data_IF_424708825338
#
_entry.id   IF_424708825338
#
_cell.length_a   1.000
_cell.length_b   1.000
_cell.length_c   1.000
_cell.angle_alpha   90.00
_cell.angle_beta   90.00
_cell.angle_gamma   90.00
#
_symmetry.space_group_name_H-M   'P 1'
#
loop_
_entity.id
_entity.type
_entity.pdbx_description
1 polymer ?
#
# COMPACT_ATOMS: atom_id res chain seq x y z
N UNK A 1 0.46 12.37 0.85
CA UNK A 1 -0.30 13.47 0.37
C UNK A 1 -1.23 14.15 0.74
N UNK A 2 -1.94 13.22 1.77
CA UNK A 2 -3.24 13.56 2.50
C UNK A 2 -2.83 14.87 3.20
N UNK A 3 -1.76 15.21 3.67
CA UNK A 3 -1.27 16.39 4.80
C UNK A 3 -1.15 17.73 3.83
N UNK A 4 -0.59 17.21 2.37
CA UNK A 4 -0.76 18.44 1.48
C UNK A 4 -2.18 19.11 1.37
N UNK A 5 -2.76 17.84 0.76
CA UNK A 5 -4.50 18.19 0.57
C UNK A 5 -4.73 19.05 1.56
N UNK A 6 -4.98 18.61 2.86
CA UNK A 6 -5.51 19.17 4.16
C UNK A 6 -5.23 20.35 4.65
N UNK A 7 -3.60 20.59 4.15
CA UNK A 7 -2.75 22.14 4.56
C UNK A 7 -3.44 22.61 3.04
N UNK A 8 -3.52 22.76 2.02
CA UNK A 8 -3.42 23.96 1.00
C UNK A 8 -5.25 24.48 1.07
N UNK A 9 -6.01 23.38 2.23
CA UNK A 9 -7.23 23.86 2.11
C UNK A 9 -8.63 23.72 1.02
N UNK A 10 -7.92 23.07 -0.09
CA UNK A 10 -8.29 23.01 -1.16
C UNK A 10 -8.05 23.53 -2.59
N UNK A 11 -6.94 24.98 -2.08
CA UNK A 11 -6.82 25.22 -3.38
C UNK A 11 -5.33 24.93 -3.99
N UNK A 12 -5.62 24.33 -5.14
CA UNK A 12 -5.16 23.67 -6.13
C UNK A 12 -3.39 24.09 -6.11
N UNK A 13 -3.61 25.54 -6.49
CA UNK A 13 -1.85 26.11 -6.27
C UNK A 13 -0.99 26.07 -5.25
N UNK A 14 -1.87 26.36 -4.08
CA UNK A 14 -1.36 26.07 -2.59
C UNK A 14 -1.00 24.43 -2.34
N UNK A 15 -1.95 23.62 -2.70
CA UNK A 15 -1.48 22.29 -3.08
C UNK A 15 0.02 21.94 -3.47
N UNK A 16 0.38 22.31 -5.02
CA UNK A 16 1.50 22.18 -5.52
C UNK A 16 2.69 22.59 -4.81
N UNK A 17 2.39 24.05 -4.02
CA UNK A 17 3.63 24.59 -3.57
C UNK A 17 4.36 23.77 -2.04
N UNK A 18 2.71 23.56 -1.73
CA UNK A 18 3.31 22.49 -0.69
C UNK A 18 3.75 21.33 -0.52
N UNK A 19 3.22 20.38 -2.05
CA UNK A 19 3.61 18.87 -2.37
C UNK A 19 5.34 19.39 -2.59
N UNK A 20 5.91 20.26 -3.20
CA UNK A 20 7.38 21.13 -3.48
C UNK A 20 7.90 20.89 -2.05
N UNK A 21 7.00 21.77 -1.25
CA UNK A 21 8.13 21.48 -0.46
C UNK A 21 8.09 20.43 0.54
N UNK A 22 7.35 19.65 0.81
CA UNK A 22 7.64 18.01 1.50
C UNK A 22 8.14 17.46 0.28
N UNK A 23 7.99 17.13 -0.97
CA UNK A 23 9.27 16.56 -1.59
C UNK A 23 10.33 17.03 -0.83
N UNK A 24 11.02 18.14 -1.50
CA UNK A 24 12.07 18.78 -1.05
C UNK A 24 12.38 18.08 0.67
N UNK A 25 11.62 18.16 1.69
CA UNK A 25 11.88 17.16 2.70
C UNK A 25 12.56 15.71 2.83
N UNK A 26 11.31 15.37 2.02
CA UNK A 26 11.67 13.93 1.35
C UNK A 26 13.06 13.59 1.16
N UNK A 27 13.86 14.51 -0.05
CA UNK A 27 14.86 14.20 -0.61
C UNK A 27 16.24 14.29 0.45
N UNK A 28 15.75 15.47 1.57
CA UNK A 28 16.58 15.78 2.32
C UNK A 28 17.02 14.47 3.39
N UNK A 29 15.66 13.72 3.77
CA UNK A 29 15.68 12.71 4.70
C UNK A 29 16.49 11.32 3.75
N UNK A 30 16.14 10.91 2.15
CA UNK A 30 16.89 9.91 1.66
C UNK A 30 18.08 10.03 1.61
N UNK A 31 18.34 11.54 1.31
CA UNK A 31 19.68 11.54 1.50
C UNK A 31 20.70 11.48 2.44
N UNK A 32 20.18 11.93 3.83
CA UNK A 32 21.25 11.18 4.97
C UNK A 32 20.99 9.84 5.03
N UNK A 33 20.07 9.47 4.62
CA UNK A 33 19.78 7.50 4.54
C UNK A 33 21.01 7.04 4.04
N UNK A 34 20.84 8.00 2.69
CA UNK A 34 22.26 7.47 1.73
C UNK A 34 23.66 7.42 2.34
N UNK A 35 23.76 8.36 2.72
CA UNK A 35 24.82 8.68 3.05
C UNK A 35 25.40 7.94 4.72
N UNK A 36 24.37 7.83 5.04
CA UNK A 36 25.05 6.87 6.59
C UNK A 36 25.39 5.46 5.64
N UNK A 37 25.25 4.84 4.90
CA UNK A 37 25.67 4.24 4.03
C UNK A 37 27.21 3.89 3.52
N UNK A 38 27.66 4.87 3.23
CA UNK A 38 29.14 4.91 2.91
C UNK A 38 30.06 4.68 3.85
N UNK A 39 30.70 4.09 3.58
CA UNK A 39 32.04 3.53 4.10
C UNK A 39 31.33 2.06 4.73
N UNK A 40 30.35 1.54 4.63
CA UNK A 40 29.73 0.76 5.15
C UNK A 40 30.46 -0.75 4.71
N UNK A 41 31.35 -1.70 5.59
CA UNK A 41 31.40 -2.48 5.22
C UNK A 41 30.56 -4.05 4.27
N UNK A 42 31.27 -4.32 3.16
CA UNK A 42 30.71 -5.41 2.97
C UNK A 42 30.03 -6.66 3.33
N UNK A 43 30.90 -6.80 5.23
CA UNK A 43 30.47 -7.86 6.45
C UNK A 43 29.32 -7.65 6.95
N UNK A 44 28.70 -6.18 6.46
CA UNK A 44 27.63 -5.98 7.43
C UNK A 44 26.26 -6.83 7.06
N UNK A 45 26.33 -7.01 6.01
CA UNK A 45 25.02 -7.70 4.93
C UNK A 45 26.07 -8.94 3.95
N UNK A 46 26.41 -9.64 4.64
CA UNK A 46 27.31 -10.41 3.54
C UNK A 46 26.52 -11.20 2.41
N UNK A 47 25.45 -11.71 2.62
CA UNK A 47 24.48 -12.26 1.74
C UNK A 47 24.02 -11.56 0.46
N UNK A 48 23.26 -10.52 0.56
CA UNK A 48 23.62 -9.27 -0.40
C UNK A 48 24.75 -8.75 -1.21
N UNK A 49 25.72 -8.11 -0.80
CA UNK A 49 27.00 -7.86 -0.96
C UNK A 49 28.27 -8.39 -1.40
N UNK A 50 28.36 -9.97 -0.68
CA UNK A 50 29.22 -10.75 -1.09
C UNK A 50 28.59 -11.90 -2.02
N UNK A 51 27.48 -12.52 -1.43
CA UNK A 51 27.14 -13.80 -2.61
C UNK A 51 25.68 -13.63 -3.21
N UNK A 52 25.20 -12.20 -2.80
CA UNK A 52 24.39 -11.99 -3.86
C UNK A 52 23.88 -12.41 -5.29
N UNK A 53 22.83 -11.99 -5.87
CA UNK A 53 23.11 -12.64 -7.41
C UNK A 53 24.18 -11.79 -8.48
N UNK A 54 24.16 -10.25 -7.96
CA UNK A 54 24.89 -9.29 -8.38
C UNK A 54 26.33 -8.77 -7.96
N UNK A 55 25.94 -8.26 -6.65
CA UNK A 55 27.46 -7.77 -5.87
C UNK A 55 28.03 -8.95 -5.79
N UNK A 56 29.14 -8.83 -5.67
CA UNK A 56 30.35 -10.06 -5.87
C UNK A 56 31.32 -9.30 -4.89
N UNK A 57 31.29 -8.09 -3.62
CA UNK A 57 32.25 -7.50 -3.05
C UNK A 57 33.10 -8.82 -2.02
N UNK A 58 34.41 -8.74 -1.88
CA UNK A 58 34.97 -9.23 -1.35
C UNK A 58 34.85 -9.06 0.32
N UNK A 59 34.92 -9.72 1.42
CA UNK A 59 35.31 -9.48 2.30
C UNK A 59 35.92 -8.21 3.11
N UNK A 60 35.59 -7.31 3.61
CA UNK A 60 36.14 -5.86 4.30
C UNK A 60 35.99 -4.87 3.09
N UNK A 61 35.62 -5.00 1.82
CA UNK A 61 35.46 -4.11 0.78
C UNK A 61 34.23 -3.19 0.87
N UNK A 62 34.31 -1.87 0.86
CA UNK A 62 33.26 -0.98 0.74
C UNK A 62 32.14 -0.96 0.03
N UNK A 63 30.94 -0.89 0.36
CA UNK A 63 29.58 -0.75 -0.40
C UNK A 63 29.59 0.07 -1.55
N UNK A 64 30.47 1.40 -1.37
CA UNK A 64 29.96 2.67 -1.66
C UNK A 64 30.20 2.62 -3.50
N UNK A 65 30.58 1.55 -4.51
CA UNK A 65 30.34 1.44 -5.76
C UNK A 65 29.43 1.05 -6.31
N UNK A 66 28.62 0.11 -4.93
CA UNK A 66 26.98 0.16 -4.94
C UNK A 66 26.12 0.54 -5.01
N UNK A 67 26.10 2.22 -4.43
CA UNK A 67 25.49 3.27 -3.37
C UNK A 67 24.95 4.23 -4.91
N UNK A 68 25.85 4.08 -6.06
CA UNK A 68 25.76 4.66 -7.15
C UNK A 68 25.52 4.58 -8.53
N UNK A 69 24.97 5.19 -9.49
CA UNK A 69 25.28 4.62 -10.85
C UNK A 69 24.14 3.20 -11.25
N UNK A 70 23.32 3.46 -10.25
CA UNK A 70 22.06 2.90 -11.05
C UNK A 70 21.81 1.20 -10.06
N UNK A 71 23.22 0.88 -9.42
CA UNK A 71 22.71 -0.13 -8.94
C UNK A 71 21.88 -0.72 -7.91
N UNK A 72 22.14 0.38 -6.73
CA UNK A 72 21.27 0.20 -5.77
C UNK A 72 20.10 1.64 -6.19
N UNK A 73 18.87 1.45 -5.64
CA UNK A 73 17.85 2.21 -5.70
C UNK A 73 17.17 2.55 -4.02
N UNK A 74 16.79 4.10 -4.09
CA UNK A 74 16.67 4.61 -3.21
C UNK A 74 15.25 5.18 -3.41
N UNK A 75 14.14 4.82 -2.60
CA UNK A 75 12.54 4.53 -2.96
C UNK A 75 12.42 5.70 -2.40
N UNK A 76 11.31 6.51 -3.24
CA UNK A 76 10.24 7.68 -2.89
C UNK A 76 8.84 7.10 -2.09
N UNK A 77 8.53 6.32 -1.12
CA UNK A 77 7.06 6.17 -0.44
C UNK A 77 6.76 7.14 -0.76
N UNK A 78 5.03 6.69 -0.86
CA UNK A 78 3.75 7.88 -0.80
C UNK A 78 2.40 6.92 0.12
N UNK A 79 1.33 8.14 0.32
CA UNK A 79 0.27 7.28 0.93
C UNK A 79 -0.81 8.18 0.77
N UNK A 80 -2.19 7.91 0.70
CA UNK A 80 -3.63 8.26 1.03
C UNK A 80 -3.37 9.07 -0.78
N UNK A 81 -3.46 8.62 -1.72
CA UNK A 81 -3.66 9.11 -2.90
C UNK A 81 -5.65 9.32 -2.89
N UNK A 82 -6.31 8.20 -2.87
CA UNK A 82 -7.56 7.67 -2.45
C UNK A 82 -8.11 9.27 -1.83
N UNK A 83 -7.85 9.32 -0.86
CA UNK A 83 -8.23 10.84 0.04
C UNK A 83 -7.55 11.60 -0.32
N UNK A 84 -6.64 12.79 -0.70
CA UNK A 84 -5.41 13.38 -1.25
C UNK A 84 -7.08 13.56 -2.80
N UNK A 85 -7.16 13.03 -3.38
CA UNK A 85 -7.87 13.02 -4.86
C UNK A 85 -9.58 13.81 -4.42
N UNK A 86 -9.76 12.88 -2.89
CA UNK A 86 -11.22 13.30 -2.65
C UNK A 86 -11.35 14.34 -1.39
N UNK A 87 -10.16 14.86 -1.28
CA UNK A 87 -10.02 16.19 -0.50
C UNK A 87 -9.94 17.82 -1.69
N UNK A 88 -9.10 17.19 -2.62
CA UNK A 88 -9.31 17.91 -3.40
C UNK A 88 -10.16 18.17 -4.52
N UNK A 89 -10.74 17.00 -5.42
CA UNK A 89 -11.70 17.34 -6.15
C UNK A 89 -13.08 16.58 -5.96
N UNK A 90 -13.27 16.37 -4.76
CA UNK A 90 -14.51 15.81 -4.11
C UNK A 90 -14.98 14.48 -5.01
N UNK A 91 -14.28 13.81 -5.49
CA UNK A 91 -14.60 12.92 -6.39
C UNK A 91 -13.60 11.62 -6.00
N UNK A 92 -14.02 10.30 -6.18
CA UNK A 92 -12.58 9.07 -6.05
C UNK A 92 -11.51 9.08 -7.17
N UNK A 93 -10.41 8.69 -6.56
CA UNK A 93 -9.79 8.67 -8.10
C UNK A 93 -10.09 7.92 -9.38
N UNK A 94 -11.38 7.11 -9.07
CA UNK A 94 -11.53 6.27 -10.09
C UNK A 94 -12.24 6.91 -10.95
N UNK A 95 -12.90 8.27 -10.88
CA UNK A 95 -13.62 8.82 -11.33
C UNK A 95 -12.67 9.68 -12.66
N UNK A 96 -13.18 10.20 -14.18
CA UNK A 96 -12.55 10.89 -14.84
C UNK A 96 -11.69 11.87 -14.15
N UNK A 97 -12.07 12.80 -13.51
CA UNK A 97 -11.89 13.92 -13.15
C UNK A 97 -11.21 14.15 -11.72
N UNK A 98 -10.91 12.90 -11.31
CA UNK A 98 -10.25 12.62 -10.07
C UNK A 98 -8.95 11.81 -9.96
N UNK A 99 -9.10 10.99 -11.67
CA UNK A 99 -8.01 10.21 -11.82
C UNK A 99 -6.73 11.28 -12.59
N UNK A 100 -7.35 12.31 -13.53
CA UNK A 100 -6.59 13.06 -13.78
C UNK A 100 -5.47 13.79 -13.13
N UNK A 101 -6.41 14.43 -12.19
CA UNK A 101 -5.67 14.86 -10.85
C UNK A 101 -4.65 13.42 -10.08
N UNK A 102 -5.09 12.40 -9.78
CA UNK A 102 -4.57 11.40 -9.34
C UNK A 102 -2.92 11.46 -9.76
N UNK A 103 -3.23 11.16 -11.09
CA UNK A 103 -2.11 10.82 -12.22
C UNK A 103 -0.78 11.99 -12.12
N UNK A 104 -1.89 13.08 -12.17
CA UNK A 104 -0.62 14.33 -11.98
C UNK A 104 0.24 14.24 -10.75
N UNK A 105 -0.79 14.19 -9.92
CA UNK A 105 0.20 14.23 -8.94
C UNK A 105 1.47 12.85 -8.78
N UNK A 106 1.33 11.71 -9.24
CA UNK A 106 2.00 10.41 -9.44
C UNK A 106 3.04 11.34 -10.34
N UNK A 107 3.02 11.59 -11.40
CA UNK A 107 3.29 12.29 -12.16
C UNK A 107 4.90 13.18 -11.49
N UNK A 108 4.45 14.52 -10.66
CA UNK A 108 5.06 15.07 -10.04
C UNK A 108 5.83 14.58 -9.12
N UNK A 109 5.53 12.92 -8.56
CA UNK A 109 6.89 12.42 -7.54
C UNK A 109 7.27 11.91 -8.56
N UNK A 110 7.32 11.12 -9.57
CA UNK A 110 8.41 10.67 -10.69
C UNK A 110 8.97 12.15 -10.97
N UNK A 111 8.63 13.07 -11.64
CA UNK A 111 9.11 13.83 -12.17
C UNK A 111 10.60 14.93 -11.24
N UNK A 112 10.09 14.81 -9.68
CA UNK A 112 11.23 15.07 -8.93
C UNK A 112 12.49 14.04 -8.48
N UNK A 113 12.02 12.70 -8.49
CA UNK A 113 12.90 11.40 -8.45
C UNK A 113 14.34 11.71 -9.57
N UNK A 114 13.44 11.91 -11.08
CA UNK A 114 14.21 11.84 -11.98
C UNK A 114 14.98 13.05 -11.98
N UNK A 115 14.77 14.26 -11.48
CA UNK A 115 15.45 15.40 -11.72
C UNK A 115 16.85 15.00 -10.33
N UNK A 116 16.41 14.69 -8.98
CA UNK A 116 17.57 14.34 -8.17
C UNK A 116 18.57 13.31 -8.69
N UNK A 117 18.07 12.11 -9.08
CA UNK A 117 18.82 11.19 -10.44
C UNK A 117 19.76 12.04 -11.07
N UNK A 118 18.96 12.90 -11.56
CA UNK A 118 20.18 13.31 -13.02
C UNK A 118 21.62 14.09 -11.85
N UNK A 119 21.01 14.75 -11.28
CA UNK A 119 21.48 15.47 -10.60
C UNK A 119 23.19 15.70 -9.53
N UNK A 120 22.83 13.85 -8.85
CA UNK A 120 23.26 13.26 -7.69
C UNK A 120 23.52 11.73 -8.18
N UNK A 121 23.66 11.48 -9.13
CA UNK A 121 23.97 9.93 -9.97
C UNK A 121 23.72 8.93 -9.14
N UNK A 122 22.26 8.93 -8.02
CA UNK A 122 21.67 8.29 -7.09
C UNK A 122 20.10 7.50 -7.90
N UNK A 123 20.05 6.51 -7.65
CA UNK A 123 19.03 6.32 -8.52
C UNK A 123 17.54 6.01 -7.86
N UNK A 124 17.02 7.15 -7.98
CA UNK A 124 15.94 7.46 -6.93
C UNK A 124 14.39 6.82 -7.82
N UNK A 125 13.52 6.49 -6.84
CA UNK A 125 12.08 5.65 -7.64
C UNK A 125 11.14 5.91 -6.53
N UNK A 126 9.85 6.20 -7.26
CA UNK A 126 8.68 6.17 -6.47
C UNK A 126 8.28 4.63 -6.49
N UNK A 127 7.99 4.43 -4.87
CA UNK A 127 7.68 3.39 -4.50
C UNK A 127 6.09 3.43 -4.08
N UNK A 128 5.05 2.22 -4.74
CA UNK A 128 3.91 2.02 -4.02
C UNK A 128 3.95 1.60 -2.66
N UNK A 129 4.75 1.88 -1.65
CA UNK A 129 5.03 1.15 -0.33
C UNK A 129 4.10 0.47 0.15
N UNK A 130 4.18 -0.75 0.72
CA UNK A 130 3.06 -1.48 2.02
C UNK A 130 3.65 -0.91 3.30
N UNK A 131 1.91 0.25 3.54
CA UNK A 131 2.51 0.94 5.14
C UNK A 131 2.18 0.19 6.23
N UNK A 132 2.15 -1.34 5.94
CA UNK A 132 1.49 -1.82 7.31
C UNK A 132 0.71 -0.98 8.67
N UNK A 133 1.28 -0.74 9.67
CA UNK A 133 0.92 -0.28 10.36
C UNK A 133 1.06 1.35 10.29
N UNK A 134 1.88 1.90 9.61
CA UNK A 134 1.63 3.47 9.44
C UNK A 134 0.54 4.20 8.81
N UNK A 135 -0.09 3.50 7.92
CA UNK A 135 -1.49 3.53 7.81
C UNK A 135 -2.87 4.36 9.11
N UNK A 136 -2.44 3.45 10.35
CA UNK A 136 -3.07 3.55 11.21
C UNK A 136 -2.39 5.09 12.07
N UNK A 137 -1.11 5.13 11.92
CA UNK A 137 -0.39 5.70 12.69
C UNK A 137 -0.37 7.84 12.07
N UNK A 138 -0.02 7.06 10.42
CA UNK A 138 -0.77 8.72 9.92
C UNK A 138 -1.95 8.57 10.27
N UNK A 139 -3.46 8.06 9.97
CA UNK A 139 -4.55 8.64 10.54
C UNK A 139 -4.63 8.87 11.47
N UNK A 140 -3.71 9.01 12.59
CA UNK A 140 -3.78 9.28 14.14
C UNK A 140 -3.43 10.69 14.20
N UNK A 141 -2.14 10.80 13.12
CA UNK A 141 -1.34 11.99 13.26
C UNK A 141 -2.08 13.18 12.39
N UNK A 142 -3.09 12.67 11.34
CA UNK A 142 -3.87 13.89 10.72
C UNK A 142 -4.96 13.97 11.29
N UNK A 143 -5.53 12.64 12.40
CA UNK A 143 -6.87 13.59 13.18
C UNK A 143 -6.58 14.29 14.12
N UNK A 144 -5.37 14.17 14.44
CA UNK A 144 -4.97 15.26 15.57
C UNK A 144 -4.83 16.60 14.76
N UNK A 145 -4.41 16.99 14.13
CA UNK A 145 -3.87 17.76 12.87
C UNK A 145 -5.29 18.80 12.32
N UNK A 146 -5.87 17.84 11.69
CA UNK A 146 -6.83 18.54 11.01
C UNK A 146 -8.38 18.30 11.46
N UNK A 147 -8.31 17.67 12.62
CA UNK A 147 -9.77 16.88 13.17
C UNK A 147 -10.25 15.42 12.13
N UNK A 148 -11.40 15.13 12.73
CA UNK A 148 -11.77 13.65 11.66
C UNK A 148 -12.99 15.30 10.54
N UNK A 149 -12.48 14.83 8.81
CA UNK A 149 -12.81 15.08 8.08
C UNK A 149 -13.62 13.84 7.02
N UNK A 150 -14.67 13.81 6.79
CA UNK A 150 -15.76 13.07 6.20
C UNK A 150 -14.57 12.35 5.24
N UNK A 151 -14.71 11.58 5.02
CA UNK A 151 -14.26 10.58 3.89
C UNK A 151 -12.36 10.95 3.63
N UNK A 152 -12.00 11.56 4.32
CA UNK A 152 -10.41 11.98 4.14
C UNK A 152 -9.47 11.50 5.56
N UNK A 153 -10.09 11.80 6.76
CA UNK A 153 -9.40 11.53 8.32
C UNK A 153 -10.31 10.68 9.17
N UNK A 154 -11.77 10.68 8.94
CA UNK A 154 -12.72 9.92 9.32
C UNK A 154 -12.13 8.65 10.09
N UNK A 155 -11.52 7.70 9.13
CA UNK A 155 -11.11 6.54 9.62
C UNK A 155 -10.37 6.25 10.23
N UNK A 156 -10.10 5.10 11.18
CA UNK A 156 -8.60 4.80 12.06
C UNK A 156 -7.31 4.39 10.81
N UNK A 157 -7.27 4.26 9.65
CA UNK A 157 -6.53 4.30 8.70
C UNK A 157 -6.72 5.03 7.69
N UNK A 158 -5.38 5.16 6.78
CA UNK A 158 -5.79 5.67 5.50
C UNK A 158 -5.21 4.84 4.06
N UNK A 159 -5.63 4.88 3.27
CA UNK A 159 -5.71 4.15 2.06
C UNK A 159 -4.31 4.12 1.49
N UNK A 160 -3.56 2.64 1.20
CA UNK A 160 -2.39 2.72 1.25
C UNK A 160 -1.74 2.88 -0.28
N UNK A 161 -0.53 3.67 -0.13
CA UNK A 161 -0.59 3.90 -1.88
C UNK A 161 -1.59 4.57 -2.96
N UNK A 162 -1.51 4.27 -4.03
CA UNK A 162 -2.40 4.62 -5.24
C UNK A 162 -3.84 3.59 -4.63
N UNK A 163 -4.50 2.68 -4.10
CA UNK A 163 -5.17 1.64 -4.32
C UNK A 163 -6.37 2.42 -3.94
N UNK A 164 -7.15 1.59 -4.69
CA UNK A 164 -9.10 2.10 -4.46
C UNK A 164 -9.34 2.09 -3.41
N UNK A 165 -10.36 2.19 -2.65
CA UNK A 165 -10.69 2.41 -1.11
C UNK A 165 -11.00 1.12 -1.05
N UNK A 166 -10.88 0.63 -0.42
CA UNK A 166 -11.28 -1.39 0.54
C UNK A 166 -12.81 -0.81 0.50
N UNK A 167 -13.36 0.04 0.72
CA UNK A 167 -15.16 0.30 0.43
C UNK A 167 -15.43 0.80 -0.88
N UNK A 168 -14.65 0.88 -1.46
CA UNK A 168 -15.26 1.13 -3.02
C UNK A 168 -15.84 -0.01 -3.66
N UNK A 169 -17.08 0.08 -4.21
CA UNK A 169 -17.75 -1.04 -5.12
C UNK A 169 -17.55 -0.35 -5.59
N UNK A 170 -16.12 -1.54 -6.65
CA UNK A 170 -15.79 -1.92 -7.66
C UNK A 170 -15.31 -3.86 -7.97
N UNK A 171 -16.17 -3.92 -9.15
CA UNK A 171 -15.37 -5.54 -9.68
C UNK A 171 -14.10 -5.51 -10.65
N UNK A 172 -13.08 -6.68 -9.66
CA UNK A 172 -12.00 -7.07 -10.06
C UNK A 172 -11.69 -6.50 -11.39
N UNK A 173 -12.07 -6.59 -12.40
CA UNK A 173 -11.60 -6.30 -14.06
C UNK A 173 -11.41 -4.96 -13.81
N UNK A 174 -12.36 -3.35 -13.57
CA UNK A 174 -12.12 -2.02 -13.38
C UNK A 174 -11.53 -1.81 -12.75
N UNK A 175 -11.17 -2.58 -11.47
CA UNK A 175 -10.32 -2.48 -10.32
C UNK A 175 -8.86 -2.46 -10.81
N UNK A 176 -8.46 -3.58 -11.29
CA UNK A 176 -7.27 -4.10 -12.01
C UNK A 176 -6.82 -2.51 -12.90
N UNK A 177 -8.07 -2.92 -14.02
CA UNK A 177 -7.64 -1.17 -15.12
C UNK A 177 -7.65 -0.08 -14.61
N UNK A 178 -8.11 0.31 -13.71
CA UNK A 178 -7.60 1.56 -12.86
C UNK A 178 -6.67 1.71 -12.07
N UNK A 179 -5.98 0.89 -11.60
CA UNK A 179 -4.71 0.52 -10.49
C UNK A 179 -3.53 0.73 -11.76
N UNK A 180 -4.04 -0.13 -12.52
CA UNK A 180 -3.03 -0.15 -13.83
C UNK A 180 -1.88 1.26 -13.87
N UNK A 181 -2.80 2.19 -14.19
CA UNK A 181 -2.44 3.65 -14.94
C UNK A 181 -1.61 4.12 -13.37
N UNK A 182 -1.90 4.20 -12.51
CA UNK A 182 -1.52 4.65 -11.31
C UNK A 182 -0.05 3.58 -11.13
N UNK A 183 -0.42 2.05 -10.75
CA UNK A 183 0.93 1.71 -11.20
C UNK A 183 2.14 1.46 -11.50
N UNK A 184 1.85 1.69 -12.84
CA UNK A 184 3.15 2.05 -13.88
C UNK A 184 3.36 3.12 -13.04
N UNK A 185 3.39 4.55 -12.44
CA UNK A 185 3.97 5.53 -11.97
C UNK A 185 4.56 4.67 -10.75
N UNK A 186 4.42 4.01 -10.47
CA UNK A 186 5.56 3.44 -9.43
C UNK A 186 6.93 2.22 -9.67
N UNK A 187 7.44 3.20 -10.29
CA UNK A 187 8.55 1.94 -11.16
C UNK A 187 9.60 1.10 -10.14
N UNK A 188 9.67 1.95 -9.01
CA UNK A 188 10.15 1.20 -7.53
C UNK A 188 9.53 0.29 -6.87
N UNK A 189 8.21 -0.36 -7.31
CA UNK A 189 7.75 -1.17 -7.54
C UNK A 189 6.06 -1.01 -6.29
N UNK A 190 5.20 -1.47 -7.01
CA UNK A 190 3.70 -1.76 -6.11
C UNK A 190 3.19 -2.64 -6.74
N UNK A 191 1.83 -3.25 -5.81
CA UNK A 191 1.64 -4.45 -5.75
C UNK A 191 -0.17 -4.32 -5.89
N UNK A 192 -1.10 -4.66 -6.56
CA UNK A 192 -2.26 -4.39 -5.94
C UNK A 192 -3.45 -5.81 -5.62
N UNK A 193 -4.63 -5.60 -5.09
CA UNK A 193 -5.27 -6.60 -4.40
C UNK A 193 -6.43 -6.92 -4.64
N UNK A 194 -6.76 -7.68 -5.15
CA UNK A 194 -8.40 -8.77 -5.31
C UNK A 194 -8.72 -9.49 -3.90
N UNK A 195 -9.77 -9.00 -3.58
CA UNK A 195 -10.63 -9.15 -2.45
C UNK A 195 -11.50 -10.56 -3.20
N UNK A 196 -10.92 -11.71 -3.69
CA UNK A 196 -12.42 -12.51 -3.72
C UNK A 196 -12.75 -13.38 -2.61
N UNK A 197 -14.17 -14.40 -2.63
CA UNK A 197 -14.43 -15.06 -1.84
C UNK A 197 -13.33 -16.38 -1.85
N UNK A 198 -14.12 -17.94 -1.22
CA UNK A 198 -13.34 -18.91 -1.91
C UNK A 198 -14.21 -19.28 -2.98
N UNK A 199 -12.75 -19.14 -4.25
CA UNK A 199 -12.95 -19.51 -5.37
C UNK A 199 -12.43 -20.91 -5.96
N UNK A 200 -12.90 -21.81 -4.72
CA UNK A 200 -12.36 -23.77 -4.89
C UNK A 200 -13.36 -24.04 -6.20
N UNK A 201 -14.69 -23.45 -6.01
CA UNK A 201 -15.56 -24.02 -6.98
C UNK A 201 -15.90 -23.17 -8.39
N UNK A 202 -14.75 -22.26 -8.50
CA UNK A 202 -14.87 -21.41 -9.81
C UNK A 202 -13.40 -21.05 -10.19
N UNK A 203 -12.65 -21.94 -10.54
CA UNK A 203 -11.75 -22.13 -11.42
C UNK A 203 -11.95 -21.15 -12.54
N UNK A 204 -12.49 -21.15 -13.62
CA UNK A 204 -12.61 -20.38 -14.94
C UNK A 204 -12.58 -19.13 -14.39
N UNK A 205 -13.64 -18.39 -13.44
CA UNK A 205 -13.67 -16.87 -12.67
C UNK A 205 -12.11 -16.50 -12.50
N UNK A 206 -11.19 -17.63 -11.91
CA UNK A 206 -9.93 -16.95 -10.95
C UNK A 206 -8.67 -17.12 -12.32
N UNK A 207 -8.95 -18.07 -13.60
CA UNK A 207 -7.99 -17.96 -14.62
C UNK A 207 -8.48 -16.82 -15.73
N UNK A 208 -9.52 -16.38 -15.66
CA UNK A 208 -10.20 -15.02 -16.27
C UNK A 208 -9.93 -14.12 -15.69
N UNK A 209 -9.30 -13.61 -13.91
CA UNK A 209 -8.62 -12.83 -13.29
C UNK A 209 -7.67 -12.61 -13.30
N UNK A 210 -6.73 -14.02 -13.79
CA UNK A 210 -4.98 -14.08 -14.01
C UNK A 210 -4.65 -13.36 -15.38
N UNK A 211 -5.83 -13.98 -16.61
CA UNK A 211 -5.41 -13.57 -17.82
C UNK A 211 -5.59 -11.78 -17.66
N UNK A 212 -6.74 -11.68 -17.06
CA UNK A 212 -6.66 -9.95 -17.62
C UNK A 212 -5.39 -9.40 -16.86
N UNK A 213 -5.12 -9.82 -15.50
CA UNK A 213 -3.75 -8.92 -14.46
C UNK A 213 -2.46 -9.14 -15.55
N UNK A 214 -2.69 -10.69 -16.50
CA UNK A 214 -1.24 -10.65 -17.42
C UNK A 214 -1.59 -9.56 -18.33
N UNK A 215 -2.41 -9.12 -18.89
CA UNK A 215 -2.78 -8.41 -19.95
C UNK A 215 -2.90 -6.82 -19.59
N UNK A 216 -2.90 -6.63 -18.45
CA UNK A 216 -3.49 -5.25 -17.60
C UNK A 216 -2.50 -4.58 -16.83
N UNK A 217 -2.04 -5.24 -15.89
CA UNK A 217 -1.40 -4.86 -15.00
C UNK A 217 0.05 -5.65 -14.55
N UNK A 218 1.23 -4.96 -13.78
CA UNK A 218 2.66 -5.59 -14.06
C UNK A 218 2.04 -5.99 -12.36
N UNK A 219 1.64 -6.29 -11.52
CA UNK A 219 1.55 -6.93 -10.33
C UNK A 219 0.26 -6.42 -9.61
N UNK A 220 -0.52 -8.12 -9.70
CA UNK A 220 -1.51 -7.90 -8.82
C UNK A 220 -1.74 -9.31 -7.90
N UNK A 221 -2.06 -9.49 -6.95
CA UNK A 221 -2.44 -10.88 -6.55
C UNK A 221 -4.06 -11.11 -5.89
N UNK A 222 -4.31 -12.04 -5.39
CA UNK A 222 -5.68 -12.17 -5.36
C UNK A 222 -5.60 -12.60 -3.60
N UNK A 223 -6.32 -12.13 -2.74
CA UNK A 223 -6.91 -12.37 -1.65
C UNK A 223 -8.01 -13.14 -1.00
N UNK A 224 -7.97 -13.89 -0.63
CA UNK A 224 -9.07 -14.69 0.11
C UNK A 224 -9.12 -14.80 1.38
N UNK A 225 -10.02 -15.56 1.88
CA UNK A 225 -10.23 -15.39 3.86
C UNK A 225 -10.33 -16.76 4.08
N UNK A 226 -9.30 -17.43 4.31
CA UNK A 226 -9.43 -19.33 4.55
C UNK A 226 -8.90 -18.87 5.98
N UNK A 227 -9.82 -19.10 7.20
CA UNK A 227 -9.74 -18.77 8.15
C UNK A 227 -9.73 -20.30 8.85
N UNK A 228 -9.39 -20.51 10.45
CA UNK A 228 -9.71 -22.23 11.40
C UNK A 228 -9.84 -21.42 12.18
N UNK A 229 -11.06 -22.13 13.17
CA UNK A 229 -11.19 -22.39 14.65
C UNK A 229 -11.17 -23.19 15.43
N UNK A 230 -10.10 -23.63 15.70
CA UNK A 230 -9.78 -24.97 16.62
C UNK A 230 -10.71 -24.88 17.71
N UNK A 231 -11.64 -24.25 18.34
CA UNK A 231 -12.25 -24.95 19.60
C UNK A 231 -13.84 -25.52 18.31
N UNK A 232 -14.53 -24.90 17.56
CA UNK A 232 -15.45 -25.61 16.91
C UNK A 232 -14.84 -26.33 15.55
N UNK A 233 -13.69 -26.51 14.85
CA UNK A 233 -13.39 -26.91 13.76
C UNK A 233 -13.72 -26.35 12.58
N UNK A 234 -14.22 -24.68 12.72
CA UNK A 234 -14.85 -24.38 11.70
C UNK A 234 -14.01 -23.96 10.90
N UNK A 235 -13.99 -23.62 9.74
CA UNK A 235 -13.03 -23.09 8.31
C UNK A 235 -14.17 -22.71 7.97
N UNK A 236 -13.65 -21.05 7.67
CA UNK A 236 -14.30 -20.24 6.77
C UNK A 236 -13.87 -18.85 7.43
N UNK A 237 -14.51 -17.92 7.07
CA UNK A 237 -14.14 -16.49 7.29
C UNK A 237 -14.12 -16.00 8.98
N UNK A 238 -13.32 -16.14 9.43
CA UNK A 238 -13.38 -15.30 11.15
C UNK A 238 -13.79 -13.90 11.33
N UNK A 239 -15.25 -13.67 11.97
CA UNK A 239 -15.88 -12.07 11.72
C UNK A 239 -14.62 -11.50 12.68
N UNK A 240 -14.81 -10.05 12.33
CA UNK A 240 -14.62 -8.63 13.09
C UNK A 240 -15.73 -8.23 13.37
N UNK A 241 -15.58 -8.00 14.97
CA UNK A 241 -17.13 -7.51 15.31
C UNK A 241 -16.50 -6.61 16.61
N UNK A 242 -17.24 -5.20 16.78
CA UNK A 242 -17.04 -4.45 17.57
C UNK A 242 -17.87 -4.80 19.00
N UNK A 243 -16.74 -4.67 20.02
CA UNK A 243 -17.14 -4.85 21.67
C UNK A 243 -16.46 -4.09 22.32
N UNK A 244 -17.55 -3.34 22.77
CA UNK A 244 -16.76 -2.30 24.00
C UNK A 244 -15.95 -1.63 23.09
N UNK A 245 -16.45 -0.89 21.92
CA UNK A 245 -15.42 0.16 21.23
C UNK A 245 -14.44 -0.45 20.70
N UNK A 246 -14.03 -1.23 20.62
CA UNK A 246 -12.98 -2.14 20.21
C UNK A 246 -13.29 -3.46 18.85
N UNK A 247 -12.56 -3.52 18.00
CA UNK A 247 -12.43 -4.41 17.10
C UNK A 247 -11.72 -6.11 17.72
N UNK A 248 -12.89 -7.03 17.61
CA UNK A 248 -12.03 -8.32 18.09
C UNK A 248 -13.12 -9.17 16.90
N UNK A 249 -11.60 -10.63 17.14
CA UNK A 249 -11.79 -10.98 16.23
C UNK A 249 -13.00 -12.39 17.28
N UNK A 250 -14.11 -13.05 16.50
CA UNK A 250 -15.19 -13.58 16.18
C UNK A 250 -15.14 -15.18 15.80
N UNK A 251 -15.58 -16.20 16.22
CA UNK A 251 -15.76 -17.09 15.39
C UNK A 251 -16.86 -17.14 14.78
N UNK A 252 -17.92 -17.30 13.69
CA UNK A 252 -19.04 -16.82 13.47
C UNK A 252 -20.21 -18.44 13.70
N UNK A 253 -19.59 -19.52 13.92
CA UNK A 253 -20.01 -20.88 14.07
C UNK A 253 -19.96 -21.06 15.83
N UNK A 254 -19.17 -20.79 16.64
CA UNK A 254 -19.12 -21.09 18.02
C UNK A 254 -18.79 -19.62 18.99
N UNK A 255 -19.18 -18.91 18.11
CA UNK A 255 -18.47 -17.22 19.48
C UNK A 255 -17.37 -17.37 20.16
N UNK A 256 -16.40 -18.16 19.67
CA UNK A 256 -14.75 -18.17 20.07
C UNK A 256 -14.04 -16.55 20.24
N UNK A 257 -14.10 -15.82 21.06
CA UNK A 257 -13.18 -14.90 20.59
C UNK A 257 -11.66 -14.96 21.13
N UNK A 258 -11.46 -16.20 21.50
CA UNK A 258 -9.57 -16.71 22.18
C UNK A 258 -9.08 -16.59 21.06
N UNK A 259 -7.57 -16.03 20.96
CA UNK A 259 -6.77 -15.52 19.46
C UNK A 259 -6.21 -16.56 19.42
N UNK A 260 -5.86 -17.91 21.02
CA UNK A 260 -4.86 -18.32 20.65
C UNK A 260 -5.41 -19.73 19.86
N UNK A 261 -6.80 -19.87 19.81
CA UNK A 261 -7.64 -20.67 19.19
C UNK A 261 -8.41 -20.42 17.62
N UNK A 262 -7.63 -19.43 17.25
CA UNK A 262 -8.20 -18.81 15.86
C UNK A 262 -7.16 -18.61 15.40
N UNK A 263 -6.99 -19.58 13.73
CA UNK A 263 -5.47 -19.28 12.66
C UNK A 263 -6.36 -18.39 11.86
N UNK A 264 -6.26 -16.76 11.78
CA UNK A 264 -6.34 -15.88 11.18
C UNK A 264 -5.36 -15.23 10.03
N UNK A 265 -5.45 -15.56 9.05
CA UNK A 265 -4.59 -15.40 7.44
C UNK A 265 -5.26 -14.56 7.02
N UNK A 266 -4.49 -13.18 7.09
CA UNK A 266 -4.81 -11.84 5.92
C UNK A 266 -3.69 -11.42 5.49
N UNK A 267 -3.74 -10.84 3.99
CA UNK A 267 -2.76 -9.93 3.07
C UNK A 267 -3.51 -8.82 3.71
N UNK A 268 -1.66 -8.15 4.31
CA UNK A 268 -1.89 -6.64 5.04
C UNK A 268 -1.79 -5.92 3.64
N UNK A 269 -0.08 -4.88 3.50
CA UNK A 269 -0.09 -4.87 1.91
C UNK A 269 1.16 -5.09 2.04
N UNK A 270 1.81 -5.84 2.34
CA UNK A 270 3.35 -6.44 1.80
C UNK A 270 4.30 -7.99 1.97
N UNK A 271 2.93 -8.82 2.71
CA UNK A 271 3.12 -10.16 3.43
C UNK A 271 1.77 -10.58 3.58
N UNK A 272 1.42 -11.63 3.97
CA UNK A 272 0.11 -12.61 4.74
C UNK A 272 0.42 -12.77 5.83
N UNK A 273 0.00 -11.79 6.89
CA UNK A 273 -0.08 -12.07 8.62
C UNK A 273 -0.81 -12.83 9.25
N UNK A 274 -0.69 -13.78 9.63
CA UNK A 274 -1.09 -14.63 10.85
C UNK A 274 -0.84 -13.69 12.19
N UNK A 275 -0.97 -13.10 12.62
CA UNK A 275 -1.33 -12.56 13.92
C UNK A 275 -2.03 -11.18 13.60
N UNK A 276 -2.40 -10.54 14.84
CA UNK A 276 -3.57 -10.07 15.14
C UNK A 276 -2.78 -8.48 15.05
N UNK A 277 -3.71 -7.02 14.23
CA UNK A 277 -3.36 -6.32 14.11
C UNK A 277 -3.59 -4.94 15.22
N UNK A 278 -3.06 -3.46 14.90
CA UNK A 278 -3.67 -2.70 15.54
C UNK A 278 -5.42 -2.23 15.08
N UNK A 279 -5.65 -1.42 15.42
CA UNK A 279 -7.22 -1.32 15.51
C UNK A 279 -7.38 -0.79 13.94
N UNK A 280 -6.57 0.41 13.58
CA UNK A 280 -6.89 0.57 12.27
C UNK A 280 -6.60 -0.37 11.13
N UNK A 281 -5.80 -0.98 11.21
CA UNK A 281 -5.54 -2.15 9.86
C UNK A 281 -6.72 -3.25 10.54
N UNK A 282 -7.26 -3.39 11.56
CA UNK A 282 -8.24 -4.23 12.07
C UNK A 282 -9.74 -3.89 11.21
N UNK A 283 -9.64 -2.50 11.07
CA UNK A 283 -11.17 -1.74 11.04
C UNK A 283 -10.63 -1.52 9.43
N UNK A 284 -9.62 -1.32 8.94
CA UNK A 284 -9.37 -1.63 7.06
C UNK A 284 -9.74 -2.92 6.81
N UNK A 285 -9.19 -4.05 7.36
CA UNK A 285 -9.70 -4.98 7.16
C UNK A 285 -11.13 -5.41 7.08
N UNK A 286 -11.54 -5.18 8.04
CA UNK A 286 -13.18 -5.63 8.18
C UNK A 286 -13.98 -4.89 7.38
N UNK A 287 -13.73 -3.55 6.61
CA UNK A 287 -13.86 -2.45 5.58
C UNK A 287 -13.82 -3.48 4.02
N UNK A 288 -13.02 -4.39 4.09
CA UNK A 288 -12.93 -4.76 2.21
C UNK A 288 -14.10 -5.35 2.38
N UNK A 289 -14.07 -4.87 0.86
CA UNK A 289 -15.41 -5.26 -0.36
C UNK A 289 -14.57 -6.74 -0.76
N UNK A 290 -15.63 -7.54 -1.45
CA UNK A 290 -15.36 -8.22 -2.50
C UNK A 290 -15.54 -7.59 -3.90
N UNK A 291 -14.17 -8.30 -4.47
CA UNK A 291 -14.77 -7.41 -5.85
C UNK A 291 -14.87 -8.80 -7.14
N UNK A 292 -15.46 -9.67 -6.92
CA UNK A 292 -16.07 -10.99 -7.14
C UNK A 292 -17.07 -11.39 -6.35
N UNK A 293 -18.32 -11.13 -6.98
CA UNK A 293 -19.68 -11.39 -6.67
C UNK A 293 -19.63 -12.93 -6.14
N UNK A 294 -20.31 -13.03 -4.95
CA UNK A 294 -20.97 -14.54 -5.17
C UNK A 294 -22.18 -15.49 -5.91
N UNK A 295 -22.50 -14.17 -6.90
CA UNK A 295 -23.40 -14.74 -7.62
C UNK A 295 -23.27 -15.09 -8.73
N UNK A 296 -21.84 -14.47 -9.01
CA UNK A 296 -20.77 -14.76 -10.38
C UNK A 296 -20.31 -16.72 -10.31
N UNK A 297 -20.75 -17.30 -9.42
CA UNK A 297 -20.37 -18.62 -9.13
C UNK A 297 -21.77 -19.47 -10.11
N UNK A 298 -22.25 -18.89 -11.14
CA UNK A 298 -23.19 -20.42 -12.36
C UNK A 298 -22.96 -20.03 -14.14
#
# INVERSE_FOLDING_TARGET
>A
LVDAACSSGGDEEKFWKILDERLNLCHKALRVKHERLLGTPSDVAPIQWQYGALARLKSGEVIDPLLFNGYSTISLGYAGLAECVYFMKHESHTSENGKEFGLKVMQALNDACGKWKAEENIDYSVYGTPLESTTYKFAKCLQKRFGKIPGVTDKNYITNSYHIRVTENINAFDKLTKEAEFQKLSPGGAISYVEVPNMQGNIPAVLAIIKHIYNTILYAELNTKSDQCEACGYNGEIQIVNKDSKLIWRCPQCGCTDQNKMHVARRTCGYIGTQYWNQGRTQEIAERVLHVSVEDEN
#
